data_IF_465411921665
#
_entry.id   IF_465411921665
#
_cell.length_a   1.000
_cell.length_b   1.000
_cell.length_c   1.000
_cell.angle_alpha   90.00
_cell.angle_beta   90.00
_cell.angle_gamma   90.00
#
_symmetry.space_group_name_H-M   'P 1'
#
loop_
_entity.id
_entity.type
_entity.pdbx_description
1 polymer ?
#
# COMPACT_ATOMS: atom_id res chain seq x y z
N UNK A 1 15.56 9.32 28.34
CA UNK A 1 14.72 8.73 27.24
C UNK A 1 14.61 7.43 27.06
N UNK A 2 13.73 6.83 27.12
CA UNK A 2 12.94 5.37 26.87
C UNK A 2 14.16 4.61 25.72
N UNK A 3 13.98 2.99 25.93
CA UNK A 3 14.89 2.53 25.17
C UNK A 3 14.03 2.49 23.48
N UNK A 4 12.91 2.75 23.76
CA UNK A 4 11.90 2.37 22.41
C UNK A 4 11.84 4.24 22.02
N UNK A 5 12.23 5.42 22.29
CA UNK A 5 12.19 6.26 21.54
C UNK A 5 13.77 6.66 21.16
N UNK A 6 14.78 5.86 21.82
CA UNK A 6 16.84 5.84 21.29
C UNK A 6 16.20 4.73 19.72
N UNK A 7 15.42 3.74 19.30
CA UNK A 7 15.05 2.94 18.60
C UNK A 7 15.00 3.79 17.64
N UNK A 8 13.86 4.73 17.70
CA UNK A 8 12.68 5.54 16.78
C UNK A 8 14.02 6.72 16.31
N UNK A 9 14.89 6.94 17.01
CA UNK A 9 15.86 7.82 16.71
C UNK A 9 16.97 7.30 15.87
N UNK A 10 17.45 5.88 15.76
CA UNK A 10 18.17 5.24 15.44
C UNK A 10 17.82 5.15 13.92
N UNK A 11 16.11 4.46 14.06
CA UNK A 11 15.64 4.11 12.61
C UNK A 11 15.42 5.68 12.09
N UNK A 12 15.21 6.61 12.55
CA UNK A 12 15.07 7.74 11.78
C UNK A 12 16.76 8.49 10.60
N UNK A 13 17.60 7.78 11.35
CA UNK A 13 18.95 7.92 10.58
C UNK A 13 18.71 7.23 9.61
N UNK A 14 17.76 5.89 9.27
CA UNK A 14 17.99 4.85 8.44
C UNK A 14 19.01 3.51 9.05
N UNK A 15 19.35 3.81 10.41
CA UNK A 15 20.14 2.91 10.92
C UNK A 15 19.07 1.55 11.33
N UNK A 16 19.84 0.10 11.36
CA UNK A 16 19.08 -0.72 11.57
C UNK A 16 19.05 -0.84 13.37
N UNK A 17 18.07 -1.52 13.86
CA UNK A 17 18.20 -1.66 15.62
C UNK A 17 19.01 -3.42 15.63
N UNK A 18 19.76 -3.61 16.24
CA UNK A 18 19.80 -5.09 17.47
C UNK A 18 18.75 -5.62 17.01
N UNK A 19 18.67 -7.23 16.21
CA UNK A 19 17.92 -8.27 16.27
C UNK A 19 16.90 -8.22 17.65
N UNK A 20 17.50 -8.23 18.74
CA UNK A 20 16.66 -8.34 20.02
C UNK A 20 15.83 -7.02 19.97
N UNK A 21 16.25 -5.77 19.75
CA UNK A 21 14.99 -4.89 19.98
C UNK A 21 14.25 -4.88 18.80
N UNK A 22 14.56 -5.51 17.88
CA UNK A 22 13.57 -6.02 16.60
C UNK A 22 12.20 -7.01 17.30
N UNK A 23 12.97 -7.80 18.15
CA UNK A 23 12.05 -8.82 18.80
C UNK A 23 11.34 -8.27 19.72
N UNK A 24 12.34 -7.94 20.54
CA UNK A 24 10.87 -6.69 21.56
C UNK A 24 9.79 -5.89 21.26
N UNK A 25 10.28 -5.07 19.59
CA UNK A 25 9.32 -4.38 19.61
C UNK A 25 8.00 -5.02 18.93
N UNK A 26 8.45 -6.30 18.15
CA UNK A 26 7.58 -7.22 17.31
C UNK A 26 6.66 -7.79 18.45
N UNK A 27 7.11 -8.34 19.49
CA UNK A 27 6.54 -8.73 20.53
C UNK A 27 5.09 -7.33 21.31
N UNK A 28 5.49 -6.45 21.65
CA UNK A 28 4.81 -4.86 22.18
C UNK A 28 3.85 -5.15 21.10
N UNK A 29 3.79 -4.78 19.65
CA UNK A 29 3.24 -4.31 18.63
C UNK A 29 2.39 -5.26 18.44
N UNK A 30 2.54 -6.72 19.13
CA UNK A 30 1.36 -7.84 18.74
C UNK A 30 0.47 -7.72 20.07
N UNK A 31 1.07 -7.41 21.37
CA UNK A 31 0.01 -7.46 22.38
C UNK A 31 -0.60 -6.12 22.23
N UNK A 32 -0.21 -4.70 21.40
CA UNK A 32 -1.54 -4.05 21.23
C UNK A 32 -2.61 -4.30 19.95
N UNK A 33 -2.09 -4.93 19.14
CA UNK A 33 -2.61 -4.89 17.84
C UNK A 33 -3.70 -5.79 17.97
N UNK A 34 -3.26 -6.63 18.98
CA UNK A 34 -4.70 -8.05 19.14
C UNK A 34 -5.95 -7.50 19.62
N UNK A 35 -5.59 -6.15 20.27
CA UNK A 35 -6.84 -5.61 21.13
C UNK A 35 -7.63 -4.68 20.02
N UNK A 36 -7.07 -4.54 18.43
CA UNK A 36 -7.81 -3.83 17.44
C UNK A 36 -8.53 -4.33 17.08
N UNK A 37 -9.93 -4.45 16.56
CA UNK A 37 -10.49 -5.08 15.69
C UNK A 37 -10.18 -5.14 14.22
N UNK A 38 -10.52 -5.88 13.48
CA UNK A 38 -10.23 -5.85 11.95
C UNK A 38 -10.93 -4.96 11.10
N UNK A 39 -11.76 -3.79 11.80
CA UNK A 39 -12.14 -2.40 11.37
C UNK A 39 -11.80 -1.89 12.47
N UNK A 40 -10.80 -1.32 12.43
CA UNK A 40 -10.54 -0.09 13.44
C UNK A 40 -10.93 1.57 12.99
N UNK A 41 -11.51 1.81 14.08
CA UNK A 41 -12.45 3.13 13.85
C UNK A 41 -11.34 4.07 14.41
N UNK A 42 -11.52 5.63 13.65
CA UNK A 42 -10.44 6.39 13.80
C UNK A 42 -10.87 7.75 13.45
N UNK A 43 -10.94 8.64 14.22
CA UNK A 43 -11.32 9.53 14.03
C UNK A 43 -10.51 10.95 13.84
N UNK A 44 -11.42 11.92 12.96
CA UNK A 44 -10.67 12.90 12.19
C UNK A 44 -10.49 14.34 13.69
N UNK A 45 -9.33 14.83 13.31
CA UNK A 45 -8.28 15.04 12.04
C UNK A 45 -7.76 13.96 12.02
N UNK A 46 -7.21 13.46 10.84
CA UNK A 46 -6.43 12.32 9.92
C UNK A 46 -5.30 12.00 8.98
N UNK A 47 -4.85 12.51 8.99
CA UNK A 47 -3.49 12.30 7.18
C UNK A 47 -3.43 10.80 6.89
N UNK A 48 -4.06 10.49 6.14
CA UNK A 48 -3.66 9.03 5.24
C UNK A 48 -2.59 9.01 4.41
N UNK A 49 -2.29 7.88 4.54
CA UNK A 49 -1.04 7.52 3.66
C UNK A 49 -1.20 6.06 2.98
N UNK A 50 -1.04 5.80 1.55
CA UNK A 50 -1.00 4.66 0.92
C UNK A 50 0.39 3.97 0.63
N UNK A 51 0.25 3.36 -0.41
CA UNK A 51 1.95 2.23 -0.27
C UNK A 51 3.40 3.04 -0.36
N UNK A 52 3.97 2.35 0.42
CA UNK A 52 5.41 2.89 0.64
C UNK A 52 6.64 2.33 0.29
N UNK A 53 6.06 1.17 0.49
CA UNK A 53 7.65 0.01 -0.06
C UNK A 53 8.82 0.20 0.05
N UNK A 54 8.90 0.21 1.56
CA UNK A 54 10.17 0.96 1.97
C UNK A 54 11.17 1.78 1.09
N UNK A 55 10.33 2.72 0.84
CA UNK A 55 11.34 3.97 0.36
C UNK A 55 11.48 4.81 1.60
N UNK A 56 12.45 4.40 2.28
CA UNK A 56 12.43 5.52 3.94
C UNK A 56 12.81 7.15 3.89
N UNK A 57 13.30 7.19 2.88
CA UNK A 57 13.75 8.49 2.41
C UNK A 57 12.45 9.59 2.13
N UNK A 58 11.65 8.68 1.49
CA UNK A 58 10.32 9.71 0.80
C UNK A 58 9.09 9.41 2.37
N UNK A 59 9.49 8.20 3.02
CA UNK A 59 8.90 8.38 4.22
C UNK A 59 8.98 9.38 5.07
N UNK A 60 10.10 9.79 5.34
CA UNK A 60 10.72 10.87 6.12
C UNK A 60 10.25 12.38 5.24
N UNK A 61 9.91 12.35 4.00
CA UNK A 61 9.48 13.54 3.48
C UNK A 61 8.16 14.07 3.83
N UNK A 62 7.61 12.18 3.39
CA UNK A 62 6.04 12.22 3.99
C UNK A 62 5.70 13.22 5.41
N UNK A 63 6.37 12.34 6.56
CA UNK A 63 6.28 13.36 7.46
C UNK A 63 6.85 14.72 7.90
N UNK A 64 7.70 14.69 6.83
CA UNK A 64 8.38 16.72 6.99
C UNK A 64 7.01 17.42 6.36
N UNK A 65 6.47 17.09 5.39
CA UNK A 65 4.96 17.35 4.64
C UNK A 65 3.74 17.31 5.39
N UNK A 66 3.51 15.63 6.03
CA UNK A 66 1.74 16.11 7.04
C UNK A 66 2.30 16.73 8.35
N UNK A 67 3.58 16.71 9.07
CA UNK A 67 3.33 16.58 10.00
C UNK A 67 4.38 15.58 10.97
N UNK A 68 4.95 15.46 12.07
CA UNK A 68 5.33 14.55 12.74
C UNK A 68 4.51 14.29 13.88
N UNK A 69 4.68 12.70 14.13
CA UNK A 69 3.80 12.49 15.15
C UNK A 69 4.30 12.71 16.64
N UNK A 70 4.33 12.96 17.44
CA UNK A 70 2.31 12.60 17.75
C UNK A 70 1.67 13.96 17.87
N UNK A 71 1.90 15.28 17.30
CA UNK A 71 1.05 16.33 16.57
C UNK A 71 -0.10 15.90 15.88
N UNK A 72 0.37 15.09 14.60
CA UNK A 72 -0.41 14.81 13.83
C UNK A 72 -0.46 13.14 13.63
N UNK A 73 -1.88 12.63 13.53
CA UNK A 73 -2.48 11.78 13.58
C UNK A 73 -2.36 10.89 12.12
N UNK A 74 -2.26 9.61 12.08
CA UNK A 74 -2.01 8.92 10.77
C UNK A 74 -2.33 7.54 10.42
N UNK A 75 -3.21 7.44 9.47
CA UNK A 75 -3.60 5.64 9.08
C UNK A 75 -2.44 5.43 7.78
N UNK A 76 -1.88 4.42 7.99
CA UNK A 76 -1.29 4.02 6.99
C UNK A 76 -1.74 3.23 6.05
N UNK A 77 -2.31 2.87 4.72
CA UNK A 77 -2.80 1.95 4.71
C UNK A 77 -2.73 0.49 3.63
N UNK A 78 -1.34 0.43 4.28
CA UNK A 78 -0.17 -0.86 4.49
C UNK A 78 0.56 -1.06 2.99
N UNK A 79 1.28 -2.02 2.39
CA UNK A 79 2.81 -1.92 1.43
C UNK A 79 3.34 -1.31 2.04
N UNK A 80 3.91 -1.59 3.28
CA UNK A 80 5.53 -0.86 4.01
C UNK A 80 6.34 -1.39 3.12
N UNK A 81 6.90 -2.65 2.68
CA UNK A 81 7.59 -3.27 2.45
C UNK A 81 7.54 -3.67 0.82
N UNK A 82 8.96 -4.65 0.72
CA UNK A 82 9.28 -4.56 -0.50
C UNK A 82 9.53 -3.84 -1.49
N UNK A 83 10.02 -4.06 -2.80
CA UNK A 83 10.05 -3.31 -4.03
C UNK A 83 11.82 -2.31 -3.92
N UNK A 84 11.46 -1.63 -2.78
CA UNK A 84 12.37 -0.59 -1.84
C UNK A 84 13.96 -1.08 -1.26
N UNK A 85 14.35 -0.61 -1.21
CA UNK A 85 16.01 -1.09 -0.37
C UNK A 85 15.81 -0.78 1.30
N UNK A 86 14.50 -0.13 1.69
CA UNK A 86 14.45 -0.27 3.00
C UNK A 86 13.30 -0.16 3.82
N UNK A 87 12.87 -1.33 3.45
CA UNK A 87 11.65 -1.91 3.62
C UNK A 87 11.37 -2.22 5.28
N UNK A 88 12.95 -2.34 5.70
CA UNK A 88 12.85 -2.95 7.22
C UNK A 88 12.62 -1.53 8.28
N UNK A 89 13.26 -0.73 7.87
CA UNK A 89 13.52 0.80 8.87
C UNK A 89 12.60 1.29 8.63
N UNK A 90 12.00 1.35 7.13
CA UNK A 90 10.43 1.96 7.15
C UNK A 90 9.34 1.06 8.27
N UNK A 91 9.32 -0.02 7.77
CA UNK A 91 8.37 -0.86 8.69
C UNK A 91 8.56 -0.92 10.12
N UNK A 92 9.56 -0.86 10.82
CA UNK A 92 10.31 -0.72 11.93
C UNK A 92 10.12 0.59 12.63
N UNK A 93 10.35 1.82 11.92
CA UNK A 93 9.85 2.92 11.95
C UNK A 93 8.51 3.21 12.45
N UNK A 94 7.56 2.88 11.47
CA UNK A 94 6.18 2.64 11.93
C UNK A 94 5.95 2.02 12.83
N UNK A 95 5.78 0.84 13.20
CA UNK A 95 6.10 -0.12 14.16
C UNK A 95 6.53 0.60 15.50
N UNK A 96 7.09 1.22 15.76
CA UNK A 96 7.51 1.89 16.90
C UNK A 96 6.81 2.93 16.88
N UNK A 97 6.43 3.94 15.91
CA UNK A 97 6.19 5.18 16.16
C UNK A 97 4.35 4.50 16.76
N UNK A 98 4.20 3.07 15.76
CA UNK A 98 2.78 2.66 16.69
C UNK A 98 2.72 2.28 18.20
N UNK A 99 4.08 1.75 18.34
CA UNK A 99 4.01 1.57 20.03
C UNK A 99 3.88 2.27 20.90
N UNK A 100 4.64 3.67 20.21
CA UNK A 100 4.75 4.93 21.06
C UNK A 100 3.58 5.82 21.40
N UNK A 101 2.61 5.62 20.45
CA UNK A 101 1.40 6.43 20.18
C UNK A 101 0.51 6.00 18.87
N UNK A 102 -0.05 4.50 20.32
CA UNK A 102 -1.29 3.94 19.32
C UNK A 102 -2.64 4.71 19.55
N UNK A 103 -2.76 5.63 19.67
CA UNK A 103 -4.07 6.51 19.55
C UNK A 103 -3.78 7.08 18.78
N UNK A 104 -2.43 7.43 17.93
CA UNK A 104 -2.41 8.30 16.83
C UNK A 104 -1.37 7.75 15.43
N UNK A 105 -1.46 6.74 15.58
CA UNK A 105 -0.70 5.57 14.77
C UNK A 105 -2.04 4.94 14.38
N UNK A 106 -2.18 4.59 12.97
CA UNK A 106 -3.23 3.17 12.97
C UNK A 106 -2.65 2.89 11.43
N UNK A 107 -2.00 1.18 11.63
CA UNK A 107 -1.74 0.79 10.70
C UNK A 107 -2.59 -0.28 10.31
N UNK A 108 -3.14 -0.30 8.87
CA UNK A 108 -3.43 -1.51 8.12
C UNK A 108 -2.66 -2.25 7.15
N UNK A 109 -3.37 -3.34 6.85
CA UNK A 109 -2.73 -4.71 6.20
C UNK A 109 -2.95 -4.37 4.69
N UNK A 110 -1.85 -4.26 3.97
CA UNK A 110 -1.78 -4.72 2.44
C UNK A 110 -1.33 -5.59 2.03
N UNK A 111 -1.33 -5.70 1.00
CA UNK A 111 -1.12 -7.30 0.37
C UNK A 111 0.36 -7.97 0.60
N UNK A 112 1.56 -6.76 0.58
CA UNK A 112 2.71 -7.36 0.70
C UNK A 112 3.48 -7.29 2.21
N UNK A 113 2.45 -7.10 3.03
CA UNK A 113 2.37 -7.69 4.43
C UNK A 113 1.73 -9.10 4.28
N UNK A 114 2.83 -10.06 3.54
CA UNK A 114 2.60 -11.64 3.36
C UNK A 114 3.53 -12.09 3.17
N UNK A 115 3.95 -13.45 4.13
CA UNK A 115 5.42 -14.46 3.48
C UNK A 115 5.23 -14.42 1.94
N UNK A 116 4.14 -14.77 1.59
CA UNK A 116 4.45 -15.13 -0.03
C UNK A 116 4.52 -14.66 -0.46
N UNK A 117 4.12 -12.92 -0.63
CA UNK A 117 4.81 -11.82 -1.06
C UNK A 117 5.84 -11.71 -0.98
N UNK A 118 6.75 -10.91 0.43
CA UNK A 118 7.40 -11.00 0.88
C UNK A 118 8.92 -11.38 0.45
N UNK A 119 8.66 -13.23 0.07
CA UNK A 119 9.75 -14.24 0.07
C UNK A 119 10.33 -13.68 -2.01
N UNK A 120 9.72 -13.08 -2.70
CA UNK A 120 9.79 -12.87 -3.60
C UNK A 120 9.76 -11.75 -4.05
N UNK A 121 9.15 -10.28 -2.97
CA UNK A 121 9.13 -8.88 -3.89
C UNK A 121 10.83 -8.37 -3.34
N UNK A 122 11.35 -8.64 -1.93
CA UNK A 122 12.48 -8.17 -1.36
C UNK A 122 13.16 -8.42 -0.04
N UNK A 123 11.85 -8.15 0.51
CA UNK A 123 12.03 -8.02 1.91
C UNK A 123 12.74 -9.42 2.65
N UNK A 124 12.11 -10.32 2.06
CA UNK A 124 13.06 -11.69 3.05
C UNK A 124 14.32 -11.35 2.97
N UNK A 125 15.28 -10.90 1.79
CA UNK A 125 16.46 -11.19 1.33
C UNK A 125 17.40 -10.14 2.10
N UNK A 126 16.37 -8.63 2.35
CA UNK A 126 16.59 -7.60 2.69
C UNK A 126 17.07 -8.26 4.20
N UNK A 127 15.91 -8.57 4.81
CA UNK A 127 16.13 -8.73 6.37
C UNK A 127 17.47 -9.81 6.56
N UNK A 128 17.63 -11.30 5.52
CA UNK A 128 18.71 -11.97 5.48
C UNK A 128 20.10 -11.09 5.69
N UNK A 129 19.92 -10.51 4.34
CA UNK A 129 20.75 -9.49 4.28
C UNK A 129 21.58 -8.40 5.67
N UNK A 130 20.95 -8.30 6.06
CA UNK A 130 20.70 -6.64 7.42
C UNK A 130 21.38 -8.12 8.62
N UNK A 131 20.40 -9.01 8.57
CA UNK A 131 21.12 -9.42 9.87
C UNK A 131 21.51 -10.83 10.44
N UNK A 132 21.69 -11.40 8.79
CA UNK A 132 22.31 -13.26 8.48
C UNK A 132 21.66 -13.71 8.96
N UNK A 133 19.96 -13.82 9.55
CA UNK A 133 19.35 -14.38 9.58
C UNK A 133 17.58 -14.53 9.04
N UNK A 134 16.57 -15.31 8.84
CA UNK A 134 15.64 -15.34 8.62
C UNK A 134 14.54 -14.67 10.17
N UNK A 135 15.39 -14.37 11.04
CA UNK A 135 14.68 -14.21 12.26
C UNK A 135 13.59 -12.94 12.31
N UNK A 136 14.37 -11.63 11.89
CA UNK A 136 13.90 -10.68 11.35
C UNK A 136 12.62 -10.58 10.70
N UNK A 137 12.96 -11.24 9.62
CA UNK A 137 11.45 -11.58 8.96
C UNK A 137 10.44 -12.21 9.39
N UNK A 138 11.06 -13.43 10.05
CA UNK A 138 9.93 -13.78 11.20
C UNK A 138 9.22 -13.30 11.84
N UNK A 139 9.58 -12.19 12.63
CA UNK A 139 8.87 -11.21 13.48
C UNK A 139 8.15 -10.42 13.08
N UNK A 140 8.77 -9.91 12.15
CA UNK A 140 7.55 -9.17 10.85
C UNK A 140 6.43 -9.71 10.59
N UNK A 141 6.88 -10.84 9.62
CA UNK A 141 5.79 -11.78 9.34
C UNK A 141 4.37 -11.64 10.60
N UNK A 142 4.91 -12.36 11.80
CA UNK A 142 4.20 -12.56 12.59
C UNK A 142 3.16 -11.03 13.28
N UNK A 143 3.96 -10.03 13.31
CA UNK A 143 3.24 -9.22 13.34
C UNK A 143 2.24 -8.70 12.32
N UNK A 144 2.54 -8.67 10.86
CA UNK A 144 1.68 -8.88 9.73
C UNK A 144 0.51 -9.09 9.90
N UNK A 145 0.29 -10.46 10.38
CA UNK A 145 -0.64 -11.31 11.05
C UNK A 145 -1.97 -10.49 11.94
N UNK A 146 -1.37 -9.58 12.84
CA UNK A 146 -2.46 -8.98 13.50
C UNK A 146 -2.68 -7.31 12.88
N UNK A 147 -2.19 -6.95 11.94
CA UNK A 147 -2.69 -5.78 11.46
C UNK A 147 -4.18 -5.88 11.24
N UNK A 148 -4.80 -4.27 11.31
CA UNK A 148 -6.44 -4.58 10.53
C UNK A 148 -6.28 -4.71 9.21
N UNK A 149 -7.59 -4.94 8.96
CA UNK A 149 -7.90 -5.15 7.71
C UNK A 149 -8.55 -4.47 7.20
N UNK A 150 -8.99 -3.23 7.68
CA UNK A 150 -9.72 -2.35 6.87
C UNK A 150 -9.92 -0.42 8.39
N UNK A 151 -10.25 0.18 7.64
CA UNK A 151 -10.46 1.19 8.46
C UNK A 151 -11.87 2.12 8.38
N UNK A 152 -12.76 2.51 9.55
CA UNK A 152 -13.61 3.78 8.95
C UNK A 152 -13.56 5.02 9.90
N UNK A 153 -13.16 5.97 9.43
CA UNK A 153 -12.71 7.93 9.36
C UNK A 153 -14.34 7.81 9.87
N UNK A 154 -14.42 8.30 11.36
CA UNK A 154 -15.67 9.52 11.19
C UNK A 154 -15.46 10.58 11.59
N UNK A 155 -16.44 11.84 11.26
CA UNK A 155 -16.46 12.99 11.77
C UNK A 155 -15.41 13.64 10.40
N UNK A 156 -15.50 13.21 9.86
CA UNK A 156 -14.17 13.41 8.79
C UNK A 156 -14.81 14.84 7.26
N UNK A 157 -14.50 16.04 7.25
CA UNK A 157 -14.39 16.50 5.67
C UNK A 157 -13.55 16.38 5.23
N UNK A 158 -13.49 15.30 3.99
CA UNK A 158 -12.65 15.51 3.27
C UNK A 158 -11.99 16.65 1.94
N UNK A 159 -11.04 17.30 2.31
CA UNK A 159 -10.39 18.60 1.73
C UNK A 159 -9.03 18.16 1.05
N UNK A 160 -9.56 17.11 -0.19
CA UNK A 160 -8.52 17.33 -1.30
C UNK A 160 -7.62 18.68 -1.83
N UNK A 161 -6.04 19.10 -1.16
CA UNK A 161 -5.63 19.67 -1.73
C UNK A 161 -4.58 19.29 -2.77
N UNK A 162 -4.38 19.75 -4.34
CA UNK A 162 -3.36 19.84 -4.93
C UNK A 162 -2.19 20.28 -4.00
N UNK A 163 -1.13 19.58 -3.67
CA UNK A 163 -0.38 20.46 -3.21
C UNK A 163 0.46 21.15 -3.98
N UNK A 164 0.44 22.09 -3.90
CA UNK A 164 0.81 23.95 -4.72
C UNK A 164 2.13 24.03 -3.58
N UNK A 165 3.12 23.42 -2.85
CA UNK A 165 4.16 23.17 -2.02
C UNK A 165 5.07 22.10 -2.61
N UNK A 166 4.90 21.68 -3.81
CA UNK A 166 6.35 20.95 -4.37
C UNK A 166 6.64 21.93 -5.48
N UNK A 167 8.17 22.79 -5.22
CA UNK A 167 8.71 23.37 -6.52
C UNK A 167 8.93 22.54 -7.81
N UNK A 168 8.13 22.31 -8.70
CA UNK A 168 8.31 21.76 -9.97
C UNK A 168 9.60 22.06 -10.17
N UNK A 169 10.63 20.82 -10.22
CA UNK A 169 11.39 21.28 -11.36
C UNK A 169 11.55 21.31 -12.58
N UNK A 170 12.13 22.34 -13.03
CA UNK A 170 11.95 23.06 -14.99
C UNK A 170 11.50 21.39 -15.70
N UNK A 171 10.70 21.53 -16.03
CA UNK A 171 10.62 20.50 -17.30
C UNK A 171 11.76 21.13 -18.17
N UNK A 172 12.60 19.33 -18.53
CA UNK A 172 13.47 19.27 -19.28
C UNK A 172 12.68 19.43 -20.50
N UNK A 173 13.33 19.72 -21.56
CA UNK A 173 12.70 20.50 -22.63
C UNK A 173 12.06 19.32 -23.93
N UNK A 174 10.94 19.39 -24.23
CA UNK A 174 10.72 18.53 -25.24
C UNK A 174 11.41 17.98 -26.89
N UNK A 175 11.80 17.00 -26.36
CA UNK A 175 12.83 16.12 -27.95
C UNK A 175 11.28 15.70 -28.51
N UNK A 176 11.63 16.17 -29.60
CA UNK A 176 11.13 15.18 -31.12
C UNK A 176 12.04 14.10 -31.24
N UNK A 177 11.67 12.64 -32.18
CA UNK A 177 12.31 12.11 -32.25
C UNK A 177 13.49 12.46 -33.46
N UNK A 178 14.17 11.61 -33.11
CA UNK A 178 14.87 10.75 -33.89
C UNK A 178 16.57 10.23 -33.87
N UNK A 179 16.91 9.33 -33.66
CA UNK A 179 18.74 8.72 -33.63
C UNK A 179 19.56 8.97 -32.81
N UNK A 180 20.15 7.76 -31.97
CA UNK A 180 21.48 7.43 -31.66
C UNK A 180 21.73 8.21 -30.32
N UNK A 181 21.66 7.69 -29.15
CA UNK A 181 22.67 7.62 -28.31
C UNK A 181 24.01 6.93 -28.42
N UNK A 182 25.20 7.29 -28.27
CA UNK A 182 26.43 6.64 -27.76
C UNK A 182 26.21 5.89 -26.61
N UNK A 183 26.20 4.85 -25.90
CA UNK A 183 26.18 4.09 -24.59
C UNK A 183 27.70 4.51 -23.89
N UNK A 184 27.71 5.48 -23.17
CA UNK A 184 28.60 5.80 -21.93
C UNK A 184 28.61 5.96 -20.93
N UNK A 185 29.00 4.94 -19.79
CA UNK A 185 29.19 4.97 -18.08
C UNK A 185 27.82 5.33 -17.44
N UNK A 186 27.33 4.19 -16.51
CA UNK A 186 27.08 4.55 -15.16
C UNK A 186 27.48 2.94 -14.62
N UNK A 187 27.96 3.16 -13.32
CA UNK A 187 28.44 2.24 -12.77
C UNK A 187 27.97 2.43 -11.44
N UNK A 188 27.62 1.54 -10.49
CA UNK A 188 26.87 2.04 -9.02
C UNK A 188 28.11 0.75 -8.30
N UNK A 189 28.46 1.72 -7.36
CA UNK A 189 29.59 0.91 -6.33
C UNK A 189 28.78 0.92 -5.04
N UNK A 190 28.86 -0.19 -3.98
CA UNK A 190 28.24 -0.13 -2.54
C UNK A 190 29.26 -0.61 -1.76
N UNK A 191 29.14 0.63 -0.63
CA UNK A 191 30.41 0.73 0.15
C UNK A 191 30.13 -0.17 1.52
N UNK A 192 30.91 -0.46 2.14
CA UNK A 192 30.65 -0.54 3.90
C UNK A 192 31.08 0.64 4.65
N UNK A 193 30.12 0.59 6.20
CA UNK A 193 30.44 1.19 7.35
C UNK A 193 31.86 2.11 7.13
N UNK A 194 32.75 1.64 6.48
CA UNK A 194 34.19 2.21 6.48
C UNK A 194 34.63 2.96 5.20
N UNK A 195 33.94 3.13 4.57
CA UNK A 195 34.21 3.54 2.91
C UNK A 195 34.39 2.36 1.95
N UNK A 196 34.82 1.27 2.23
CA UNK A 196 35.19 0.08 1.51
C UNK A 196 34.37 -0.43 0.34
N UNK A 197 34.70 -0.68 -0.84
CA UNK A 197 33.90 -1.54 -1.98
C UNK A 197 33.27 -2.51 -1.39
N UNK A 198 32.12 -2.94 -1.03
CA UNK A 198 31.80 -4.44 -0.63
C UNK A 198 31.12 -4.89 -2.44
N UNK A 199 30.72 -4.32 -2.48
CA UNK A 199 30.18 -4.91 -4.39
C UNK A 199 30.24 -3.78 -5.33
N UNK A 200 30.80 -4.32 -6.45
CA UNK A 200 30.26 -3.93 -7.89
C UNK A 200 29.18 -4.73 -8.96
N UNK A 201 28.18 -3.96 -9.42
CA UNK A 201 27.49 -4.70 -10.23
C UNK A 201 27.74 -4.53 -11.43
N UNK A 202 28.49 -5.32 -12.35
CA UNK A 202 28.80 -5.04 -13.56
C UNK A 202 26.94 -4.98 -14.72
N UNK A 203 26.91 -4.09 -15.30
CA UNK A 203 26.21 -4.17 -16.34
C UNK A 203 25.97 -5.35 -17.71
N UNK A 204 24.82 -5.89 -17.48
CA UNK A 204 24.55 -7.21 -18.39
C UNK A 204 24.02 -7.04 -19.67
N UNK A 205 25.35 -6.29 -20.52
CA UNK A 205 24.55 -6.50 -21.95
C UNK A 205 24.54 -7.96 -22.65
N UNK A 206 23.27 -7.80 -23.47
CA UNK A 206 23.27 -9.41 -24.18
C UNK A 206 24.56 -9.48 -25.59
N UNK A 207 24.73 -10.91 -24.83
CA UNK A 207 25.81 -11.31 -26.12
C UNK A 207 24.75 -12.49 -26.70
N UNK A 208 23.96 -12.90 -27.62
CA UNK A 208 23.85 -13.77 -28.54
C UNK A 208 25.09 -14.40 -28.83
N UNK A 209 24.79 -16.19 -28.68
CA UNK A 209 25.89 -16.81 -29.55
C UNK A 209 24.52 -17.66 -30.44
N UNK A 210 24.79 -18.03 -31.49
CA UNK A 210 24.49 -18.43 -32.51
C UNK A 210 25.05 -20.12 -32.09
N UNK A 211 24.03 -21.23 -32.22
CA UNK A 211 24.42 -22.46 -32.91
C UNK A 211 23.76 -22.99 -33.19
N UNK A 212 23.77 -23.49 -34.44
CA UNK A 212 23.03 -24.59 -35.12
C UNK A 212 22.56 -25.74 -34.55
N UNK A 213 21.47 -26.46 -34.79
CA UNK A 213 21.10 -28.10 -34.54
C UNK A 213 19.55 -27.99 -35.49
N UNK A 214 19.40 -28.70 -35.93
CA UNK A 214 18.57 -29.23 -36.96
C UNK A 214 17.03 -30.18 -36.50
N UNK A 215 16.24 -29.63 -36.98
CA UNK A 215 14.70 -30.17 -37.23
C UNK A 215 14.72 -31.70 -37.61
N UNK A 216 13.78 -32.66 -36.67
CA UNK A 216 12.67 -33.17 -37.50
C UNK A 216 11.20 -33.15 -36.92
N UNK A 217 10.63 -33.45 -38.21
CA UNK A 217 9.14 -33.70 -38.02
C UNK A 217 8.14 -33.97 -37.03
N UNK A 218 6.96 -33.98 -36.73
CA UNK A 218 5.66 -34.63 -36.73
C UNK A 218 5.76 -35.28 -36.09
N UNK A 219 5.19 -36.05 -35.01
CA UNK A 219 3.10 -36.53 -34.66
C UNK A 219 2.38 -36.71 -33.48
N UNK A 220 1.33 -36.61 -34.06
CA UNK A 220 0.16 -37.60 -32.52
C UNK A 220 0.20 -36.74 -31.50
N UNK A 221 -1.23 -35.96 -30.93
CA UNK A 221 -2.15 -36.06 -29.96
C UNK A 221 -2.21 -37.44 -29.10
N UNK A 222 -2.24 -37.01 -27.60
CA UNK A 222 -3.07 -38.01 -27.45
C UNK A 222 -4.09 -37.79 -26.09
N UNK A 223 -5.44 -38.07 -26.53
CA UNK A 223 -6.58 -38.15 -25.64
C UNK A 223 -6.40 -38.79 -24.42
N UNK A 224 -6.64 -38.76 -23.14
CA UNK A 224 -7.20 -39.24 -21.93
C UNK A 224 -8.12 -38.88 -21.10
N UNK A 225 -9.30 -38.30 -20.96
CA UNK A 225 -10.30 -39.80 -20.50
C UNK A 225 -10.34 -39.65 -18.99
N UNK A 226 -11.05 -38.97 -18.09
CA UNK A 226 -11.31 -39.34 -16.49
C UNK A 226 -11.97 -38.95 -16.94
N UNK A 227 -13.23 -39.29 -15.53
CA UNK A 227 -14.55 -39.97 -15.39
C UNK A 227 -15.37 -39.11 -15.42
N UNK A 228 -17.09 -39.15 -15.22
CA UNK A 228 -18.20 -38.12 -15.58
C UNK A 228 -19.36 -38.26 -14.19
N UNK A 229 -19.64 -36.99 -13.85
CA UNK A 229 -20.68 -36.48 -12.97
C UNK A 229 -19.87 -36.14 -11.46
N UNK A 230 -20.11 -34.40 -11.30
CA UNK A 230 -21.52 -34.43 -11.15
C UNK A 230 -21.48 -32.59 -11.86
N UNK A 231 -22.31 -32.59 -12.28
CA UNK A 231 -23.35 -31.17 -12.89
C UNK A 231 -23.31 -30.54 -11.65
N UNK A 232 -22.96 -29.41 -11.35
CA UNK A 232 -23.18 -28.50 -10.72
C UNK A 232 -23.76 -26.71 -11.85
N UNK A 233 -24.52 -26.99 -11.70
CA UNK A 233 -24.49 -25.58 -12.29
C UNK A 233 -24.64 -24.37 -11.25
N UNK A 234 -23.73 -24.00 -11.29
CA UNK A 234 -23.55 -22.94 -9.82
C UNK A 234 -23.28 -21.51 -10.34
N UNK A 235 -24.94 -20.86 -9.98
CA UNK A 235 -25.63 -19.41 -10.57
C UNK A 235 -24.64 -18.86 -9.30
N UNK A 236 -23.81 -17.88 -9.40
CA UNK A 236 -23.07 -17.36 -8.56
C UNK A 236 -24.02 -16.18 -8.34
N UNK A 237 -24.61 -16.36 -7.43
CA UNK A 237 -25.44 -14.99 -6.36
C UNK A 237 -24.53 -14.14 -5.84
N UNK A 238 -24.20 -13.63 -5.92
CA UNK A 238 -22.91 -12.65 -5.16
C UNK A 238 -23.73 -12.66 -3.85
N UNK A 239 -23.04 -12.74 -2.71
CA UNK A 239 -23.56 -12.72 -1.07
C UNK A 239 -24.16 -11.74 -0.86
N UNK A 240 -25.61 -11.56 -1.08
CA UNK A 240 -26.32 -10.75 -0.18
C UNK A 240 -26.39 -11.30 1.35
N UNK A 241 -25.28 -10.05 1.98
CA UNK A 241 -25.16 -9.95 3.41
C UNK A 241 -24.40 -8.93 4.10
N UNK A 242 -24.90 -8.03 5.06
CA UNK A 242 -24.30 -6.62 5.03
C UNK A 242 -22.46 -7.05 5.32
N UNK A 243 -21.86 -6.57 4.08
CA UNK A 243 -20.59 -6.52 4.38
C UNK A 243 -19.95 -5.68 5.85
N UNK A 244 -20.21 -4.84 6.03
CA UNK A 244 -19.24 -4.42 7.18
C UNK A 244 -19.20 -5.50 8.38
N UNK A 245 -20.21 -6.19 8.50
CA UNK A 245 -20.23 -6.76 9.94
C UNK A 245 -19.94 -8.60 9.43
N UNK A 246 -19.36 -8.50 8.11
CA UNK A 246 -18.84 -9.86 7.75
C UNK A 246 -17.09 -9.56 7.76
N UNK A 247 -16.80 -8.69 7.74
CA UNK A 247 -15.41 -8.06 7.70
C UNK A 247 -14.80 -8.51 9.42
N UNK A 248 -15.73 -7.87 10.61
CA UNK A 248 -15.65 -8.21 11.91
C UNK A 248 -15.98 -8.96 12.56
N UNK A 249 -16.12 -10.15 11.61
CA UNK A 249 -16.27 -11.56 12.16
C UNK A 249 -14.87 -12.38 11.73
N UNK A 250 -14.04 -11.67 10.97
CA UNK A 250 -13.22 -12.90 10.38
C UNK A 250 -11.93 -13.08 10.93
N UNK A 251 -11.32 -14.35 11.10
CA UNK A 251 -10.02 -14.48 11.45
C UNK A 251 -9.21 -14.33 10.40
N UNK A 252 -8.24 -12.80 11.27
CA UNK A 252 -7.45 -12.42 10.76
C UNK A 252 -5.79 -12.76 10.77
N UNK A 253 -5.28 -13.45 11.88
CA UNK A 253 -4.60 -13.84 12.83
C UNK A 253 -3.57 -15.09 11.74
N UNK A 254 -4.02 -14.40 10.56
CA UNK A 254 -2.94 -15.82 9.42
C UNK A 254 -2.34 -15.22 8.63
N UNK A 255 -1.80 -15.94 7.58
CA UNK A 255 -1.50 -15.30 6.13
C UNK A 255 -2.25 -15.31 5.47
N UNK A 256 -2.27 -13.99 4.46
CA UNK A 256 -2.97 -13.91 3.16
C UNK A 256 -3.24 -14.74 2.37
N UNK A 257 -4.64 -15.35 2.35
CA UNK A 257 -5.28 -16.75 1.62
C UNK A 257 -5.06 -16.21 0.03
N UNK A 258 -5.07 -17.48 -0.78
CA UNK A 258 -4.90 -17.02 -1.99
C UNK A 258 -6.19 -16.53 -2.59
N UNK A 259 -7.43 -16.64 -1.93
CA UNK A 259 -8.63 -16.35 -2.69
C UNK A 259 -9.73 -16.07 -1.16
N UNK A 260 -11.14 -15.47 -1.86
CA UNK A 260 -12.16 -15.33 -0.79
C UNK A 260 -11.63 -13.91 0.18
N UNK A 261 -12.55 -13.69 0.58
CA UNK A 261 -12.69 -12.20 1.26
C UNK A 261 -11.40 -11.14 1.57
N UNK A 262 -10.66 -12.13 2.32
CA UNK A 262 -9.21 -11.45 3.17
C UNK A 262 -8.52 -11.15 1.84
N UNK A 263 -8.20 -12.07 0.71
CA UNK A 263 -7.65 -11.89 -0.63
C UNK A 263 -8.71 -10.49 -1.38
N UNK A 264 -10.06 -10.67 -1.47
CA UNK A 264 -10.07 -9.73 -2.34
C UNK A 264 -10.29 -8.57 -1.45
N UNK A 265 -10.12 -7.65 -0.06
CA UNK A 265 -9.94 -6.34 0.57
C UNK A 265 -8.45 -6.25 0.31
N UNK A 266 -7.51 -7.31 -0.14
CA UNK A 266 -6.53 -6.42 -0.21
C UNK A 266 -5.78 -6.38 -1.64
N UNK A 267 -6.74 -6.58 -2.53
CA UNK A 267 -6.03 -7.17 -4.07
C UNK A 267 -6.87 -6.61 -5.23
N UNK A 268 -8.19 -6.51 -4.83
CA UNK A 268 -9.40 -5.77 -5.60
C UNK A 268 -8.83 -4.59 -5.86
N UNK A 269 -9.40 -4.16 -6.77
CA UNK A 269 -9.41 -3.00 -7.61
C UNK A 269 -10.62 -2.36 -8.48
N UNK A 270 -10.77 -1.04 -8.81
CA UNK A 270 -11.74 -0.22 -9.26
C UNK A 270 -11.25 -0.25 -10.79
N UNK A 271 -12.33 -0.08 -11.54
CA UNK A 271 -12.11 -0.07 -12.82
C UNK A 271 -13.38 0.54 -14.07
N UNK A 272 -13.47 0.63 -14.89
CA UNK A 272 -14.67 1.14 -15.99
C UNK A 272 -15.35 0.05 -16.37
N UNK A 273 -16.02 -0.92 -15.72
CA UNK A 273 -16.85 -1.86 -15.84
C UNK A 273 -18.06 -1.45 -14.96
N UNK A 274 -18.81 -2.95 -15.90
CA UNK A 274 -20.45 -3.08 -15.16
C UNK A 274 -20.06 -4.03 -13.73
N UNK A 275 -20.59 -3.74 -12.47
CA UNK A 275 -20.19 -5.19 -11.84
C UNK A 275 -19.07 -5.15 -11.23
N UNK A 276 -18.83 -6.54 -11.34
CA UNK A 276 -17.70 -7.13 -10.92
C UNK A 276 -16.88 -7.99 -12.20
N UNK A 277 -15.63 -7.75 -12.42
CA UNK A 277 -14.45 -8.32 -13.33
C UNK A 277 -13.60 -9.52 -12.83
N UNK A 278 -12.50 -10.51 -13.56
CA UNK A 278 -11.27 -10.91 -13.07
C UNK A 278 -10.30 -10.06 -13.21
N UNK A 279 -9.75 -9.92 -11.91
CA UNK A 279 -8.43 -9.55 -11.74
C UNK A 279 -7.22 -9.56 -12.75
N UNK A 280 -6.76 -8.77 -13.25
CA UNK A 280 -5.58 -8.97 -14.20
C UNK A 280 -4.37 -9.69 -13.01
N UNK A 281 -3.46 -9.41 -11.60
CA UNK A 281 -3.04 -9.47 -10.76
C UNK A 281 -3.30 -11.21 -10.66
N UNK A 282 -4.43 -11.73 -11.06
CA UNK A 282 -4.16 -13.31 -10.57
C UNK A 282 -5.14 -13.19 -8.82
N UNK A 283 -5.56 -12.34 -8.14
CA UNK A 283 -5.92 -12.29 -7.04
C UNK A 283 -6.88 -11.19 -7.18
N UNK A 284 -8.18 -11.56 -5.61
CA UNK A 284 -9.04 -10.61 -6.04
C UNK A 284 -10.00 -10.42 -7.54
N UNK A 285 -10.54 -8.99 -7.28
CA UNK A 285 -11.77 -8.87 -8.98
C UNK A 285 -11.29 -6.90 -9.06
N UNK A 286 -11.83 -6.82 -10.37
CA UNK A 286 -12.11 -5.50 -10.50
C UNK A 286 -13.34 -5.60 -10.42
N UNK A 287 -14.12 -4.14 -9.96
CA UNK A 287 -15.06 -3.64 -9.45
C UNK A 287 -15.55 -2.19 -10.07
N UNK A 288 -16.71 -1.89 -10.90
CA UNK A 288 -16.96 -0.82 -11.46
C UNK A 288 -18.06 -0.08 -10.27
N UNK A 289 -18.63 1.23 -10.70
CA UNK A 289 -19.32 2.35 -9.70
C UNK A 289 -19.99 1.89 -9.24
N UNK A 290 -21.25 0.81 -10.04
CA UNK A 290 -22.47 0.19 -8.94
C UNK A 290 -21.87 -0.64 -8.18
N UNK A 291 -20.75 -1.27 -7.90
CA UNK A 291 -20.53 -1.88 -6.49
C UNK A 291 -19.89 -1.08 -5.81
N UNK A 292 -19.07 -0.10 -5.81
CA UNK A 292 -18.77 1.41 -4.79
C UNK A 292 -20.58 2.16 -4.11
N UNK A 293 -21.42 2.22 -5.17
CA UNK A 293 -22.46 2.73 -5.05
C UNK A 293 -23.39 2.01 -3.82
N UNK A 294 -23.69 0.72 -4.32
CA UNK A 294 -24.15 -0.01 -3.86
C UNK A 294 -23.36 -0.71 -1.81
N UNK A 295 -22.44 -0.63 -2.36
CA UNK A 295 -21.46 -1.12 -0.84
C UNK A 295 -21.64 0.43 0.22
N UNK A 296 -21.36 1.66 -0.64
CA UNK A 296 -20.98 3.06 0.40
C UNK A 296 -22.86 3.67 0.62
N UNK A 297 -24.07 2.95 0.12
CA UNK A 297 -25.49 3.30 0.39
C UNK A 297 -25.73 1.84 1.46
N UNK A 298 -25.68 0.72 1.03
CA UNK A 298 -25.54 -0.32 2.34
C UNK A 298 -25.20 0.12 3.63
N UNK A 299 -23.90 0.11 3.99
CA UNK A 299 -22.89 1.09 4.84
C UNK A 299 -23.01 2.32 5.36
N UNK A 300 -23.55 3.53 4.67
CA UNK A 300 -24.08 4.78 5.30
C UNK A 300 -22.75 5.10 5.26
N UNK A 301 -21.78 5.22 4.22
CA UNK A 301 -20.11 5.55 3.94
C UNK A 301 -20.62 6.59 2.89
N UNK A 302 -19.67 7.50 2.68
CA UNK A 302 -19.91 8.73 2.24
C UNK A 302 -18.49 8.47 0.51
N UNK A 303 -17.99 7.54 1.40
CA UNK A 303 -16.86 7.54 0.13
C UNK A 303 -15.64 6.28 0.65
N UNK A 304 -15.21 5.45 -0.38
CA UNK A 304 -14.06 4.57 -0.10
C UNK A 304 -12.94 5.61 -0.47
N UNK A 305 -11.42 5.34 0.50
CA UNK A 305 -10.15 5.28 0.29
C UNK A 305 -9.87 4.13 -0.02
N UNK A 306 -8.57 4.27 -0.36
CA UNK A 306 -7.90 2.61 -0.92
C UNK A 306 -6.72 3.23 -1.33
N UNK A 307 -5.80 2.14 -1.42
CA UNK A 307 -4.30 2.35 -2.27
C UNK A 307 -3.80 1.71 -3.26
N UNK A 308 -2.81 0.75 -3.03
CA UNK A 308 -2.54 -0.63 -4.24
C UNK A 308 -2.27 -0.45 -5.69
N UNK A 309 -3.14 0.63 -5.63
CA UNK A 309 -3.32 0.86 -7.47
C UNK A 309 -2.11 1.83 -7.58
N UNK A 310 -0.94 2.17 -8.48
CA UNK A 310 0.24 3.13 -8.98
C UNK A 310 -0.95 4.29 -9.49
N UNK A 311 -1.11 5.29 -9.40
CA UNK A 311 -1.23 6.63 -9.92
C UNK A 311 0.15 7.37 -10.09
N UNK A 312 -0.28 8.32 -11.37
CA UNK A 312 0.63 8.99 -11.83
C UNK A 312 0.43 10.34 -10.92
N UNK A 313 -0.02 11.25 -10.66
CA UNK A 313 -0.43 12.24 -9.66
C UNK A 313 -0.46 11.87 -8.31
N UNK A 314 0.30 10.49 -7.97
CA UNK A 314 -0.29 10.36 -6.41
C UNK A 314 -1.82 10.21 -5.60
N UNK A 315 -2.80 10.47 -6.24
CA UNK A 315 -4.03 9.98 -6.35
C UNK A 315 -5.24 10.18 -7.54
N UNK A 316 -6.24 9.45 -7.19
CA UNK A 316 -7.21 9.31 -8.50
C UNK A 316 -8.57 9.12 -7.85
N UNK A 317 -9.56 9.81 -8.32
CA UNK A 317 -10.99 10.13 -7.75
C UNK A 317 -10.89 9.16 -9.22
N UNK A 318 -12.15 8.12 -9.00
CA UNK A 318 -13.24 7.50 -9.81
C UNK A 318 -14.87 7.72 -8.63
N UNK A 319 -15.67 7.25 -10.49
CA UNK A 319 -17.05 7.00 -9.97
C UNK A 319 -17.70 8.01 -9.34
N UNK A 320 -17.72 9.52 -9.66
CA UNK A 320 -18.44 10.60 -9.03
C UNK A 320 -18.09 10.82 -7.57
N UNK A 321 -16.60 10.69 -7.63
CA UNK A 321 -15.52 10.63 -6.01
C UNK A 321 -16.50 9.86 -5.13
N UNK A 322 -17.03 9.39 -5.68
CA UNK A 322 -17.29 7.88 -4.44
C UNK A 322 -16.26 6.96 -4.37
N UNK A 323 -14.96 7.32 -4.65
CA UNK A 323 -13.86 6.08 -4.50
C UNK A 323 -13.02 7.16 -4.40
N UNK A 324 -11.59 6.78 -3.87
CA UNK A 324 -10.22 7.58 -4.47
C UNK A 324 -9.46 6.47 -3.83
N UNK A 325 -7.93 6.48 -4.84
CA UNK A 325 -7.02 5.86 -4.78
C UNK A 325 -5.72 6.89 -4.18
N UNK A 326 -5.15 6.45 -3.11
CA UNK A 326 -4.29 7.75 -2.64
C UNK A 326 -2.87 6.79 -2.66
N UNK A 327 -1.34 7.06 -3.42
CA UNK A 327 -0.12 6.66 -3.47
C UNK A 327 0.83 7.49 -2.65
N UNK A 328 1.67 6.82 -1.96
CA UNK A 328 2.68 7.43 -1.37
C UNK A 328 3.83 7.32 -1.69
N UNK A 329 4.25 6.58 -2.32
CA UNK A 329 5.69 6.62 -2.75
C UNK A 329 6.01 6.88 -4.12
N UNK A 330 6.61 8.14 -4.14
CA UNK A 330 6.86 8.77 -5.46
C UNK A 330 8.01 8.20 -6.52
N UNK A 331 8.14 8.80 -7.79
CA UNK A 331 9.01 7.79 -8.54
C UNK A 331 9.34 5.93 -8.27
N UNK A 332 7.92 5.18 -8.32
CA UNK A 332 7.96 4.07 -7.78
C UNK A 332 8.71 3.32 -8.28
N UNK A 333 10.24 2.50 -7.27
CA UNK A 333 11.12 1.80 -8.01
C UNK A 333 12.12 2.56 -9.03
N UNK A 334 11.88 3.72 -8.39
CA UNK A 334 13.22 4.51 -9.75
C UNK A 334 12.61 4.94 -10.35
N UNK A 335 11.54 4.35 -11.12
CA UNK A 335 11.25 4.27 -12.91
C UNK A 335 10.14 4.64 -13.32
N UNK A 336 8.85 4.61 -12.45
CA UNK A 336 7.77 4.97 -12.45
C UNK A 336 7.56 6.25 -12.89
N UNK A 337 7.74 7.30 -12.42
CA UNK A 337 7.73 8.69 -12.07
C UNK A 337 6.65 9.35 -12.01
N UNK A 338 5.66 9.04 -10.71
CA UNK A 338 4.48 9.65 -11.04
C UNK A 338 5.53 10.21 -9.56
N UNK A 339 3.80 11.08 -9.14
CA UNK A 339 4.00 11.74 -7.69
C UNK A 339 3.32 10.68 -6.42
N UNK A 340 3.48 11.26 -5.74
CA UNK A 340 3.02 10.75 -4.24
C UNK A 340 2.05 11.83 -3.63
N UNK A 341 1.06 11.54 -3.36
CA UNK A 341 0.22 12.36 -2.04
C UNK A 341 0.00 11.41 -0.75
N UNK A 342 -0.30 12.40 -0.19
CA UNK A 342 -1.53 12.06 1.55
C UNK A 342 -2.41 12.47 1.33
N UNK A 343 -3.17 11.99 2.11
CA UNK A 343 -4.97 12.69 2.02
C UNK A 343 -5.28 13.60 3.64
N UNK A 344 -5.71 14.74 3.74
CA UNK A 344 -5.76 14.84 4.92
C UNK A 344 -7.25 14.96 5.34
N UNK A 345 -8.01 14.32 5.93
CA UNK A 345 -9.14 14.57 6.57
C UNK A 345 -9.43 15.11 8.04
N UNK A 346 -10.19 16.71 7.82
CA UNK A 346 -10.03 17.68 8.71
C UNK A 346 -12.10 16.90 9.50
N UNK A 347 -11.40 17.86 10.86
CA UNK A 347 -12.64 17.76 11.73
C UNK A 347 -13.93 18.39 10.76
N UNK A 348 -15.22 17.69 11.32
CA UNK A 348 -16.72 18.51 10.67
C UNK A 348 -16.52 19.41 11.66
N UNK A 349 -15.97 20.84 10.78
CA UNK A 349 -16.85 22.07 11.93
C UNK A 349 -18.12 22.09 11.78
N UNK A 350 -18.93 21.88 12.70
CA UNK A 350 -20.14 21.84 13.04
C UNK A 350 -20.59 23.38 12.76
N UNK A 351 -20.66 23.66 11.32
CA UNK A 351 -21.19 25.17 10.69
C UNK A 351 -22.91 24.88 10.04
N UNK A 352 -23.89 25.35 10.70
CA UNK A 352 -25.29 25.50 10.69
C UNK A 352 -25.69 26.14 9.28
N UNK A 353 -24.64 26.62 8.94
CA UNK A 353 -24.62 27.19 7.63
C UNK A 353 -23.63 26.98 5.91
N UNK A 354 -24.27 26.48 5.23
CA UNK A 354 -23.69 25.74 4.46
C UNK A 354 -23.27 27.53 3.12
N UNK A 355 -22.58 27.15 2.97
CA UNK A 355 -21.61 28.52 1.80
C UNK A 355 -20.19 28.83 2.62
N UNK A 356 -19.12 28.37 1.94
CA UNK A 356 -17.91 28.53 1.94
C UNK A 356 -17.82 29.18 0.30
N UNK A 357 -17.51 30.39 0.09
CA UNK A 357 -16.93 30.71 -1.29
C UNK A 357 -15.48 30.67 -1.77
N UNK A 358 -15.40 29.92 -2.80
CA UNK A 358 -14.20 30.01 -3.24
C UNK A 358 -14.30 30.80 -4.92
N UNK A 359 -13.19 31.56 -4.62
CA UNK A 359 -12.97 33.06 -5.19
C UNK A 359 -13.04 32.75 -6.78
N UNK A 360 -13.76 31.70 -7.25
CA UNK A 360 -14.03 31.29 -8.79
C UNK A 360 -15.50 31.39 -9.28
N UNK A 361 -16.48 31.36 -8.59
CA UNK A 361 -17.71 31.82 -8.96
C UNK A 361 -18.43 31.11 -9.60
N UNK A 362 -18.56 29.37 -9.58
CA UNK A 362 -19.28 28.77 -9.41
C UNK A 362 -19.33 27.89 -8.42
N UNK A 363 -20.64 27.81 -7.89
CA UNK A 363 -20.83 26.98 -6.29
C UNK A 363 -21.24 25.08 -6.82
N UNK A 364 -19.99 24.81 -6.23
CA UNK A 364 -19.97 23.40 -6.05
C UNK A 364 -20.94 22.87 -4.38
N UNK A 365 -21.84 22.27 -4.78
CA UNK A 365 -22.39 21.77 -3.04
C UNK A 365 -21.90 20.79 -2.65
N UNK A 366 -21.24 20.91 -1.46
CA UNK A 366 -20.18 20.20 -0.50
C UNK A 366 -21.57 19.57 0.15
N UNK A 367 -21.46 18.36 0.35
CA UNK A 367 -22.44 17.16 1.00
C UNK A 367 -21.64 17.12 2.37
N UNK A 368 -22.52 17.48 3.75
CA UNK A 368 -21.64 17.29 4.82
C UNK A 368 -21.97 15.93 4.88
N UNK A 369 -20.57 15.40 5.48
CA UNK A 369 -20.37 14.43 5.76
C UNK A 369 -20.65 13.56 7.11
N UNK A 370 -22.01 13.72 7.10
CA UNK A 370 -22.42 12.63 8.39
C UNK A 370 -22.30 11.14 7.93
N UNK A 371 -21.64 10.51 7.26
CA UNK A 371 -21.05 9.62 6.88
C UNK A 371 -19.71 9.22 6.92
N UNK A 372 -18.99 7.99 7.25
CA UNK A 372 -17.90 7.46 7.44
C UNK A 372 -17.08 7.49 6.24
N UNK A 373 -16.27 7.67 6.42
CA UNK A 373 -15.36 7.01 4.97
C UNK A 373 -14.32 5.43 5.16
N UNK A 374 -14.83 4.78 4.63
CA UNK A 374 -13.97 3.83 4.74
C UNK A 374 -13.05 3.27 3.76
N UNK A 375 -11.47 2.47 4.39
CA UNK A 375 -10.33 2.38 4.15
C UNK A 375 -9.87 1.27 3.86
N UNK A 376 -10.61 0.70 2.64
CA UNK A 376 -10.17 -0.47 1.83
C UNK A 376 -11.24 -0.77 0.33
N UNK A 377 -11.28 -2.03 -0.53
CA UNK A 377 -12.09 -2.25 -1.37
C UNK A 377 -13.07 -2.81 -0.62
N UNK A 378 -14.29 -2.57 -1.47
CA UNK A 378 -15.58 -3.07 -1.45
C UNK A 378 -16.53 -4.28 -0.34
#
# INVERSE_FOLDING_TARGET
MSDLDKAIAQLRECRPIPESQVRELCYKARELLVEEGNVVTVTAPVTICGDIHGQFHDLMELFRVGGDVPDTNYLFMGDFVDRGFYSLESFLLLLCLKVRYPDRMTLIRGNHESRQITTVYGFYDECLRKYGSANVWRYCCDVFDYLALGAIVLNASATLQPNDKIPIRPQAPEITNTEDYDEADIEIEVLNSEGGILHRFPRKGSKRNDVLVRTPTASTTPTKTGPPGSGASAHSNGTSGNNSTAIRLRERQQDVPRAGSMCDLLWSDPEDIQGWGLSPRGAGFLFGASTVQNFNHANNISMIARAHQLVMEGFKEMFDNTIVTVWSAPNYCYRCGNVAAIMELGEDGGREDGVLARSNGEGAALLPCSRGIWMRTP
#
